data_IF_831030965891
#
_entry.id   IF_831030965891
#
_cell.length_a   1.000
_cell.length_b   1.000
_cell.length_c   1.000
_cell.angle_alpha   90.00
_cell.angle_beta   90.00
_cell.angle_gamma   90.00
#
_symmetry.space_group_name_H-M   'P 1'
#
loop_
_entity.id
_entity.type
_entity.pdbx_description
1 polymer ?
#
# COMPACT_ATOMS: atom_id res chain seq x y z
N UNK A 1 -24.35 -21.16 13.00
CA UNK A 1 -24.10 -19.41 12.86
C UNK A 1 -24.81 -19.12 11.42
N UNK A 2 -25.00 -18.03 10.79
CA UNK A 2 -25.30 -17.72 9.68
C UNK A 2 -23.85 -17.42 8.96
N UNK A 3 -23.40 -17.81 7.65
CA UNK A 3 -22.13 -17.79 6.70
C UNK A 3 -21.63 -16.15 6.78
N UNK A 4 -20.71 -15.96 6.99
CA UNK A 4 -20.54 -14.50 6.62
C UNK A 4 -20.94 -14.15 5.38
N UNK A 5 -20.96 -13.08 4.26
CA UNK A 5 -20.81 -12.60 3.51
C UNK A 5 -19.95 -11.95 3.03
N UNK A 6 -18.98 -12.14 1.77
CA UNK A 6 -18.26 -11.71 1.51
C UNK A 6 -18.03 -11.32 -0.09
N UNK A 7 -17.74 -10.26 -0.49
CA UNK A 7 -17.86 -9.84 -1.66
C UNK A 7 -15.85 -10.27 -2.07
N UNK A 8 -15.96 -10.62 -3.59
CA UNK A 8 -14.70 -10.50 -4.07
C UNK A 8 -14.62 -9.76 -5.03
N UNK A 9 -13.74 -8.70 -5.19
CA UNK A 9 -13.76 -7.87 -6.11
C UNK A 9 -12.78 -8.06 -7.05
N UNK A 10 -12.45 -8.49 -7.91
CA UNK A 10 -11.46 -8.88 -9.32
C UNK A 10 -10.66 -7.73 -10.12
N UNK A 11 -9.53 -7.47 -9.89
CA UNK A 11 -8.75 -6.43 -10.80
C UNK A 11 -8.19 -6.88 -12.18
N UNK A 12 -8.06 -8.38 -12.07
CA UNK A 12 -6.97 -9.05 -12.95
C UNK A 12 -6.05 -9.39 -12.20
N UNK A 13 -5.00 -9.28 -13.08
CA UNK A 13 -3.50 -9.71 -12.42
C UNK A 13 -3.13 -11.85 -13.03
N UNK A 14 -2.26 -11.71 -12.25
CA UNK A 14 -1.84 -13.15 -12.39
C UNK A 14 -2.57 -14.18 -12.03
N UNK A 15 -3.58 -14.19 -11.06
CA UNK A 15 -3.97 -15.12 -10.93
C UNK A 15 -5.03 -15.16 -11.25
N UNK A 16 -6.14 -14.65 -11.90
CA UNK A 16 -7.10 -14.63 -13.14
C UNK A 16 -6.52 -14.68 -14.91
N UNK A 17 -5.02 -14.84 -14.76
CA UNK A 17 -4.36 -15.40 -15.90
C UNK A 17 -4.16 -16.55 -16.58
N UNK A 18 -4.95 -16.33 -17.82
CA UNK A 18 -4.54 -17.82 -18.97
C UNK A 18 -2.81 -17.67 -19.59
N UNK A 19 -2.45 -18.66 -20.12
CA UNK A 19 -1.01 -18.28 -20.92
C UNK A 19 -1.50 -18.32 -22.10
N UNK A 20 -0.98 -17.40 -23.25
CA UNK A 20 -1.50 -17.08 -24.03
C UNK A 20 -0.13 -16.83 -25.16
N UNK A 21 0.21 -17.07 -26.62
CA UNK A 21 1.19 -16.97 -27.17
C UNK A 21 1.90 -16.03 -27.36
N UNK A 22 1.41 -14.56 -26.53
CA UNK A 22 2.35 -13.66 -26.05
C UNK A 22 2.39 -13.39 -24.62
N UNK A 23 2.10 -14.16 -23.91
CA UNK A 23 2.29 -14.55 -22.51
C UNK A 23 1.01 -14.61 -21.93
N UNK A 24 0.93 -14.32 -20.00
CA UNK A 24 -0.12 -14.24 -19.29
C UNK A 24 -0.66 -13.39 -19.78
N UNK A 25 -1.83 -13.45 -19.77
CA UNK A 25 -3.00 -12.62 -19.52
C UNK A 25 -4.35 -12.31 -18.39
N UNK A 26 -5.23 -11.93 -18.20
CA UNK A 26 -6.24 -11.52 -17.30
C UNK A 26 -7.72 -12.00 -18.36
N UNK A 27 -8.16 -13.09 -18.31
CA UNK A 27 -8.79 -13.23 -19.17
C UNK A 27 -10.30 -14.14 -18.14
N UNK A 28 -9.78 -14.99 -17.07
CA UNK A 28 -10.64 -15.23 -16.08
C UNK A 28 -12.00 -14.76 -15.52
N UNK A 29 -13.04 -14.43 -15.50
CA UNK A 29 -14.43 -14.04 -14.71
C UNK A 29 -13.95 -14.27 -13.44
N UNK A 30 -14.78 -13.16 -12.45
CA UNK A 30 -14.57 -13.66 -11.25
C UNK A 30 -15.12 -14.83 -11.05
N UNK A 31 -16.29 -15.17 -11.71
CA UNK A 31 -17.53 -16.29 -10.92
C UNK A 31 -16.14 -17.38 -11.71
N UNK A 32 -16.07 -17.22 -12.82
CA UNK A 32 -14.46 -18.53 -12.97
C UNK A 32 -13.50 -18.69 -12.15
N UNK A 33 -13.24 -17.28 -11.39
CA UNK A 33 -11.89 -17.44 -10.21
C UNK A 33 -12.33 -18.20 -9.25
N UNK A 34 -13.73 -18.35 -8.75
CA UNK A 34 -14.42 -18.89 -7.76
C UNK A 34 -14.48 -20.05 -7.43
N UNK A 35 -15.18 -20.51 -9.06
CA UNK A 35 -15.31 -21.82 -9.27
C UNK A 35 -14.00 -22.91 -9.34
N UNK A 36 -12.96 -22.40 -9.40
CA UNK A 36 -12.10 -23.14 -8.81
C UNK A 36 -11.77 -23.89 -7.50
N UNK A 37 -12.90 -23.19 -6.89
CA UNK A 37 -12.71 -23.01 -5.16
C UNK A 37 -14.45 -23.36 -4.37
N UNK A 38 -14.47 -24.55 -4.96
CA UNK A 38 -16.28 -24.84 -4.78
C UNK A 38 -16.30 -24.86 -2.77
N UNK A 39 -14.99 -25.34 -2.30
CA UNK A 39 -15.21 -25.39 -1.22
C UNK A 39 -15.32 -24.06 -0.26
N UNK A 40 -14.42 -22.62 -0.48
CA UNK A 40 -15.27 -21.28 0.08
C UNK A 40 -16.40 -21.01 0.54
N UNK A 41 -17.59 -21.89 -0.16
CA UNK A 41 -19.11 -21.46 0.06
C UNK A 41 -19.13 -23.00 1.31
N UNK A 42 -18.38 -23.90 1.84
CA UNK A 42 -18.44 -23.82 3.53
C UNK A 42 -17.75 -23.32 4.26
N UNK A 43 -17.05 -22.30 4.08
CA UNK A 43 -16.78 -20.95 5.07
C UNK A 43 -17.44 -19.57 4.93
N UNK A 44 -17.91 -19.63 3.61
CA UNK A 44 -18.68 -18.13 3.97
C UNK A 44 -19.95 -18.01 2.59
N UNK A 45 -20.44 -17.19 2.06
CA UNK A 45 -21.25 -16.80 1.05
C UNK A 45 -20.53 -16.01 0.46
N UNK A 46 -19.50 -16.23 -0.75
CA UNK A 46 -18.96 -15.30 -1.66
C UNK A 46 -20.06 -15.00 -2.96
N UNK A 47 -19.86 -14.04 -3.00
CA UNK A 47 -20.40 -12.70 -4.29
C UNK A 47 -19.19 -12.69 -4.84
N UNK A 48 -19.66 -11.85 -6.05
CA UNK A 48 -18.23 -11.47 -7.04
C UNK A 48 -18.62 -9.88 -7.44
N UNK A 49 -17.33 -8.91 -7.95
CA UNK A 49 -17.75 -8.03 -8.46
C UNK A 49 -16.55 -7.77 -9.08
N UNK A 50 -16.84 -7.86 -10.29
CA UNK A 50 -15.43 -7.36 -11.49
C UNK A 50 -14.99 -6.08 -11.82
N UNK A 51 -14.33 -5.25 -11.28
CA UNK A 51 -14.17 -3.74 -11.27
C UNK A 51 -13.03 -3.28 -12.83
N UNK A 52 -12.14 -4.42 -12.86
CA UNK A 52 -11.34 -4.03 -14.29
C UNK A 52 -10.63 -5.50 -14.11
N UNK A 53 -10.15 -5.68 -15.39
CA UNK A 53 -9.28 -6.82 -15.74
C UNK A 53 -7.82 -6.08 -16.41
N UNK A 54 -6.89 -6.06 -15.83
CA UNK A 54 -5.87 -5.33 -16.07
C UNK A 54 -4.40 -6.06 -15.58
N UNK A 55 -3.46 -6.25 -16.32
CA UNK A 55 -2.34 -6.06 -15.03
C UNK A 55 -1.82 -5.13 -14.61
N UNK A 56 -1.31 -5.18 -13.16
CA UNK A 56 -1.39 -4.49 -11.93
C UNK A 56 -0.36 -3.43 -12.14
N UNK A 57 0.84 -3.50 -13.39
CA UNK A 57 1.87 -2.89 -14.01
C UNK A 57 1.26 -1.37 -14.23
N UNK A 58 -0.26 -1.15 -14.89
CA UNK A 58 -0.60 -0.36 -15.56
C UNK A 58 -2.05 0.35 -14.60
N UNK A 59 -2.00 -0.09 -13.26
CA UNK A 59 -2.51 0.29 -12.14
C UNK A 59 -2.01 1.73 -12.04
N UNK A 60 -3.07 2.81 -11.72
CA UNK A 60 -2.44 4.01 -11.61
C UNK A 60 -3.94 4.44 -10.13
N UNK A 61 -3.47 5.55 -9.53
CA UNK A 61 -4.73 6.53 -8.22
C UNK A 61 -6.08 6.36 -9.07
N UNK A 62 -6.26 6.15 -10.52
CA UNK A 62 -7.60 5.91 -10.39
C UNK A 62 -8.48 5.01 -9.47
N UNK A 63 -7.39 3.88 -10.24
CA UNK A 63 -8.21 2.51 -9.72
C UNK A 63 -8.28 2.49 -8.48
N UNK A 64 -6.96 3.03 -7.99
CA UNK A 64 -7.29 2.75 -6.00
C UNK A 64 -8.87 3.57 -5.77
N UNK A 65 -8.84 4.82 -6.62
CA UNK A 65 -10.29 5.55 -6.26
C UNK A 65 -11.24 4.32 -6.46
N UNK A 66 -11.53 3.90 -8.19
CA UNK A 66 -12.74 2.88 -7.68
C UNK A 66 -12.67 1.73 -6.82
N UNK A 67 -11.67 1.19 -6.53
CA UNK A 67 -11.77 0.15 -5.56
C UNK A 67 -11.79 0.78 -3.94
N UNK A 68 -11.67 1.45 -3.26
CA UNK A 68 -12.23 2.25 -2.63
C UNK A 68 -13.82 2.47 -2.91
N UNK A 69 -14.11 2.87 -4.08
CA UNK A 69 -15.71 3.30 -4.31
C UNK A 69 -16.42 1.92 -4.03
N UNK A 70 -15.82 0.89 -4.97
CA UNK A 70 -16.54 -0.63 -4.83
C UNK A 70 -16.76 -0.60 -3.22
N UNK A 71 -15.62 -0.69 -2.59
CA UNK A 71 -15.99 -1.15 -0.77
C UNK A 71 -17.12 -0.39 -0.57
N UNK A 72 -17.17 1.48 -0.35
CA UNK A 72 -17.90 2.32 0.22
C UNK A 72 -19.37 1.92 -0.08
N UNK A 73 -19.24 1.59 -1.68
CA UNK A 73 -21.05 1.26 -2.34
C UNK A 73 -21.51 0.02 -1.67
N UNK A 74 -20.92 -0.96 -0.88
CA UNK A 74 -20.80 -2.38 -0.55
C UNK A 74 -21.33 -2.29 0.54
N UNK A 75 -20.56 -1.17 1.83
CA UNK A 75 -19.87 -1.47 3.35
C UNK A 75 -20.95 -2.07 3.55
N UNK A 76 -22.29 -1.88 3.34
CA UNK A 76 -23.24 -1.88 4.56
C UNK A 76 -24.26 -3.48 3.62
N UNK A 77 -23.44 -3.81 2.75
CA UNK A 77 -24.06 -5.50 2.32
C UNK A 77 -23.70 -6.43 2.84
N UNK A 78 -21.97 -6.30 2.90
CA UNK A 78 -21.60 -7.36 3.62
C UNK A 78 -20.53 -7.17 4.89
N UNK A 79 -20.24 -8.60 5.30
CA UNK A 79 -19.20 -8.59 6.43
C UNK A 79 -17.69 -8.17 5.73
N UNK A 80 -17.29 -8.43 4.53
CA UNK A 80 -16.15 -8.45 4.54
C UNK A 80 -15.56 -8.27 2.78
N UNK A 81 -14.27 -7.91 2.92
CA UNK A 81 -14.07 -7.49 1.38
C UNK A 81 -12.79 -7.89 0.77
N UNK A 82 -13.05 -9.04 0.20
CA UNK A 82 -11.44 -9.92 -0.79
C UNK A 82 -11.35 -8.90 -2.28
N UNK A 83 -10.20 -8.27 -2.40
CA UNK A 83 -9.39 -7.60 -3.80
C UNK A 83 -8.17 -8.38 -4.02
N UNK A 84 -8.67 -8.94 -5.37
CA UNK A 84 -8.34 -10.10 -5.82
C UNK A 84 -6.90 -9.51 -7.02
N UNK A 85 -6.27 -9.08 -6.96
CA UNK A 85 -5.29 -8.18 -7.38
C UNK A 85 -3.87 -8.61 -8.06
N UNK A 86 -3.45 -8.20 -9.00
CA UNK A 86 -2.05 -8.13 -9.24
C UNK A 86 -0.59 -8.14 -9.13
N UNK A 87 0.29 -8.85 -8.33
CA UNK A 87 1.10 -8.83 -7.30
C UNK A 87 2.53 -7.32 -7.68
N UNK A 88 2.78 -7.06 -8.74
CA UNK A 88 3.32 -5.90 -8.85
C UNK A 88 3.12 -4.71 -8.53
N UNK A 89 2.20 -4.44 -7.90
CA UNK A 89 1.21 -3.33 -7.20
C UNK A 89 0.77 -3.07 -6.46
N UNK A 90 0.60 -4.65 -5.82
CA UNK A 90 -0.15 -4.94 -4.87
C UNK A 90 0.00 -3.99 -3.51
N UNK A 91 1.28 -3.91 -2.75
CA UNK A 91 1.70 -3.49 -1.64
C UNK A 91 1.33 -1.74 -1.73
N UNK A 92 1.63 -1.18 -3.10
CA UNK A 92 0.94 0.26 -3.42
C UNK A 92 -0.44 0.12 -3.20
N UNK A 93 -0.97 -0.70 -3.91
CA UNK A 93 -2.60 -0.59 -3.59
C UNK A 93 -2.99 -0.94 -2.39
N UNK A 94 -2.93 -1.76 -1.43
CA UNK A 94 -2.57 -1.62 -0.08
C UNK A 94 -2.54 -1.03 1.00
N UNK A 95 -1.83 -0.13 0.22
CA UNK A 95 -1.20 1.29 1.57
C UNK A 95 -2.37 2.60 0.57
N UNK A 96 -2.42 2.77 -0.21
CA UNK A 96 -3.73 3.40 -1.01
C UNK A 96 -4.44 3.39 -0.33
N UNK A 97 -5.51 1.77 -0.05
CA UNK A 97 -6.30 1.73 -0.17
C UNK A 97 -6.28 2.17 1.79
N UNK A 98 -5.23 1.84 2.85
CA UNK A 98 -5.71 2.45 3.65
C UNK A 98 -5.40 3.79 4.19
N UNK A 99 -5.07 4.57 3.21
CA UNK A 99 -5.47 5.63 3.79
C UNK A 99 -6.77 6.38 2.85
N UNK A 100 -7.48 5.95 1.95
CA UNK A 100 -8.41 5.87 1.42
C UNK A 100 -9.74 5.69 2.30
N UNK A 101 -9.29 4.83 2.67
CA UNK A 101 -10.48 3.84 4.06
C UNK A 101 -10.33 3.31 5.35
N UNK A 102 -10.33 4.69 6.24
CA UNK A 102 -10.10 4.91 7.58
C UNK A 102 -11.02 4.26 8.60
N UNK A 103 -11.27 4.17 9.47
CA UNK A 103 -11.99 3.60 10.37
C UNK A 103 -12.77 2.37 10.56
N UNK A 104 -12.43 1.59 9.17
CA UNK A 104 -12.91 -0.13 8.52
C UNK A 104 -13.15 -1.02 9.72
N UNK A 105 -14.58 -1.05 10.18
CA UNK A 105 -14.75 -2.90 11.53
C UNK A 105 -14.74 -3.60 10.38
N UNK A 106 -14.74 -3.75 8.89
CA UNK A 106 -14.34 -4.96 8.40
C UNK A 106 -13.02 -5.01 7.82
N UNK A 107 -13.17 -6.24 7.23
CA UNK A 107 -11.82 -6.51 7.04
C UNK A 107 -11.54 -6.24 5.45
N UNK A 108 -10.68 -5.77 4.67
CA UNK A 108 -10.75 -5.39 3.47
C UNK A 108 -9.34 -5.92 3.20
N UNK A 109 -9.27 -7.13 2.45
CA UNK A 109 -8.42 -8.29 2.22
C UNK A 109 -7.86 -7.83 1.07
N UNK A 110 -6.37 -8.14 0.74
CA UNK A 110 -5.88 -7.92 -0.98
C UNK A 110 -5.07 -8.71 -0.69
N UNK A 111 -4.99 -9.94 -1.90
CA UNK A 111 -4.70 -11.23 -2.34
C UNK A 111 -4.17 -11.11 -3.87
N UNK A 112 -3.57 -12.08 -4.24
CA UNK A 112 -2.99 -12.19 -5.24
C UNK A 112 -2.03 -13.44 -5.95
N UNK A 113 -1.76 -13.94 -6.80
CA UNK A 113 -1.13 -15.12 -6.95
C UNK A 113 0.38 -15.09 -7.99
N UNK A 114 1.17 -15.49 -7.73
CA UNK A 114 2.52 -15.90 -8.39
C UNK A 114 2.14 -16.51 -9.81
N UNK A 115 1.42 -17.68 -9.77
CA UNK A 115 0.81 -18.24 -10.58
C UNK A 115 -0.91 -17.97 -10.94
N UNK A 116 -1.09 -18.42 -12.53
CA UNK A 116 -2.53 -18.94 -12.46
C UNK A 116 -2.78 -19.80 -11.86
N UNK A 117 -4.48 -18.91 -11.18
CA UNK A 117 -5.34 -20.21 -10.65
C UNK A 117 -5.62 -21.75 -11.23
N UNK A 118 -5.54 -21.56 -12.67
CA UNK A 118 -5.70 -22.96 -13.46
C UNK A 118 -4.44 -23.88 -13.70
N UNK A 119 -3.47 -23.12 -13.24
CA UNK A 119 -2.01 -24.10 -13.00
C UNK A 119 -2.37 -25.22 -11.98
N UNK A 120 -1.87 -26.47 -12.16
CA UNK A 120 -1.97 -27.26 -11.45
C UNK A 120 -1.34 -27.13 -10.37
N UNK A 121 -0.21 -26.64 -10.41
CA UNK A 121 1.04 -25.84 -9.10
C UNK A 121 0.59 -24.43 -9.18
N UNK A 122 -0.30 -24.12 -8.16
CA UNK A 122 -0.64 -22.48 -7.82
C UNK A 122 -0.37 -22.45 -6.43
N UNK A 123 0.12 -21.09 -6.21
CA UNK A 123 -0.06 -20.75 -4.77
C UNK A 123 -1.84 -19.56 -4.84
N UNK A 124 -2.45 -19.80 -5.77
CA UNK A 124 -4.01 -18.93 -5.70
C UNK A 124 -4.61 -19.35 -5.42
N UNK A 125 -4.75 -20.81 -4.93
CA UNK A 125 -6.22 -21.20 -4.10
C UNK A 125 -5.60 -21.36 -2.82
N UNK A 126 -4.45 -21.49 -2.37
CA UNK A 126 -4.34 -21.42 -1.00
C UNK A 126 -4.66 -19.94 -0.65
N UNK A 127 -3.91 -18.92 -1.11
CA UNK A 127 -3.96 -17.65 -0.90
C UNK A 127 -5.34 -17.05 -0.65
N UNK A 128 -6.11 -17.19 -1.69
CA UNK A 128 -8.12 -17.09 -1.18
C UNK A 128 -8.48 -17.66 -0.41
N UNK A 129 -7.98 -18.98 -0.06
CA UNK A 129 -8.81 -19.86 1.47
C UNK A 129 -7.89 -18.93 2.55
N UNK A 130 -6.71 -18.87 2.61
CA UNK A 130 -6.18 -17.98 3.22
C UNK A 130 -7.03 -16.37 3.86
N UNK A 131 -7.16 -15.96 2.61
CA UNK A 131 -7.77 -14.28 2.92
C UNK A 131 -9.21 -14.77 2.89
N UNK A 132 -9.84 -15.78 2.55
CA UNK A 132 -11.36 -16.25 3.17
C UNK A 132 -11.30 -16.58 5.03
N UNK A 133 -10.42 -17.52 5.49
CA UNK A 133 -10.40 -17.52 6.83
C UNK A 133 -10.00 -16.28 7.85
N UNK A 134 -9.15 -15.38 7.40
CA UNK A 134 -8.59 -14.60 7.66
C UNK A 134 -9.85 -13.20 8.27
N UNK A 135 -10.74 -13.36 6.77
CA UNK A 135 -11.91 -12.40 6.70
C UNK A 135 -12.91 -12.76 7.79
N UNK A 136 -13.41 -14.37 7.72
CA UNK A 136 -14.26 -14.38 8.81
C UNK A 136 -13.67 -14.61 10.05
N UNK A 137 -12.49 -14.37 10.77
CA UNK A 137 -12.20 -13.73 11.71
C UNK A 137 -12.90 -12.70 12.75
N UNK A 138 -13.42 -12.72 13.42
CA UNK A 138 -14.21 -11.59 14.29
C UNK A 138 -12.96 -10.65 14.46
N UNK A 139 -11.69 -10.93 14.94
CA UNK A 139 -10.77 -10.35 15.19
C UNK A 139 -10.19 -9.16 13.83
N UNK A 140 -10.71 -9.75 12.47
CA UNK A 140 -10.20 -8.95 11.68
C UNK A 140 -10.93 -7.80 10.94
N UNK A 141 -10.00 -6.61 10.71
CA UNK A 141 -10.80 -5.63 10.67
C UNK A 141 -9.59 -4.72 10.03
N UNK A 142 -9.80 -3.46 8.83
CA UNK A 142 -9.28 -2.44 8.18
C UNK A 142 -8.12 -3.75 6.94
N UNK A 143 -7.25 -2.90 6.34
CA UNK A 143 -6.76 -3.14 4.95
C UNK A 143 -5.57 -4.28 5.28
N UNK A 144 -5.56 -4.94 4.71
CA UNK A 144 -4.69 -6.10 5.05
C UNK A 144 -4.17 -7.25 3.77
N UNK A 145 -2.86 -7.33 3.63
CA UNK A 145 -2.61 -7.87 2.73
C UNK A 145 -2.33 -9.42 3.17
N UNK A 146 -2.91 -10.36 2.60
CA UNK A 146 -2.85 -12.13 2.53
C UNK A 146 -2.01 -12.31 1.54
N UNK A 147 -1.07 -12.58 1.78
CA UNK A 147 -0.24 -13.86 1.01
C UNK A 147 0.81 -14.99 1.41
N UNK A 148 0.75 -16.12 0.78
CA UNK A 148 1.84 -17.11 1.14
C UNK A 148 1.21 -17.79 2.83
N UNK A 149 0.25 -17.62 3.43
CA UNK A 149 -0.27 -17.42 4.59
C UNK A 149 0.12 -16.23 5.86
N UNK A 150 0.60 -15.32 5.21
CA UNK A 150 1.04 -14.08 6.40
C UNK A 150 -0.12 -13.04 6.04
N UNK A 151 -0.24 -12.56 7.38
CA UNK A 151 -1.50 -11.53 7.19
C UNK A 151 -0.32 -10.39 7.69
N UNK A 152 -0.41 -9.30 6.59
CA UNK A 152 0.21 -7.95 6.78
C UNK A 152 -0.43 -6.98 6.78
N UNK A 153 -0.10 -6.03 7.47
CA UNK A 153 -0.89 -4.60 7.59
C UNK A 153 -0.76 -3.74 6.23
N UNK A 154 -1.92 -3.50 5.72
CA UNK A 154 -1.84 -3.11 4.85
C UNK A 154 -0.67 -1.68 3.35
N UNK A 155 -0.52 -0.99 4.95
CA UNK A 155 0.54 -0.39 4.44
C UNK A 155 2.51 -0.68 4.89
N UNK A 156 2.58 -2.24 5.43
CA UNK A 156 3.82 -2.06 6.23
C UNK A 156 4.14 -3.57 4.78
N UNK A 157 3.29 -3.74 3.99
CA UNK A 157 3.32 -4.67 2.89
C UNK A 157 4.33 -4.41 1.99
N UNK A 158 5.36 -5.44 1.43
CA UNK A 158 6.11 -4.99 0.75
C UNK A 158 6.93 -6.36 -0.17
N UNK A 159 6.42 -6.12 -1.71
CA UNK A 159 7.15 -7.65 -2.06
C UNK A 159 8.60 -7.05 -2.79
N UNK A 160 8.88 -8.36 -2.19
CA UNK A 160 10.73 -9.12 -1.73
C UNK A 160 10.63 -9.91 -2.39
N UNK A 161 10.20 -10.15 -3.51
CA UNK A 161 10.54 -11.82 -4.28
C UNK A 161 9.62 -11.75 -5.51
N UNK A 162 10.30 -12.10 -6.87
CA UNK A 162 9.47 -11.71 -7.83
C UNK A 162 8.92 -13.09 -8.47
N UNK A 163 9.00 -14.20 -8.10
CA UNK A 163 9.29 -15.98 -8.21
C UNK A 163 8.44 -16.33 -7.17
N UNK A 164 8.79 -16.40 -6.16
CA UNK A 164 8.47 -17.78 -4.97
C UNK A 164 7.19 -16.97 -4.40
N UNK A 165 6.61 -18.30 -3.74
CA UNK A 165 5.36 -17.95 -3.47
C UNK A 165 5.71 -17.24 -2.48
N UNK A 166 6.29 -16.68 -1.27
CA UNK A 166 6.30 -16.03 0.20
C UNK A 166 7.32 -14.80 -0.71
N UNK A 167 6.18 -14.13 -1.43
CA UNK A 167 6.52 -12.93 -2.36
C UNK A 167 6.34 -11.59 -1.67
N UNK A 168 5.73 -11.43 0.03
CA UNK A 168 5.65 -10.75 0.59
C UNK A 168 5.86 -10.23 1.91
N UNK A 169 6.74 -9.33 2.42
CA UNK A 169 7.16 -9.16 3.91
C UNK A 169 6.58 -8.10 4.57
N UNK A 170 5.89 -8.21 5.94
CA UNK A 170 6.14 -6.87 6.81
C UNK A 170 7.46 -6.14 6.61
N UNK A 171 7.48 -4.81 6.22
CA UNK A 171 8.48 -3.98 6.69
C UNK A 171 8.59 -3.18 8.22
N UNK A 172 9.54 -3.36 8.83
CA UNK A 172 9.68 -2.46 10.01
C UNK A 172 8.46 -2.84 11.37
N UNK A 173 7.43 -3.67 11.11
CA UNK A 173 6.71 -4.30 11.54
C UNK A 173 6.44 -5.65 12.04
N UNK A 174 6.12 -6.11 12.88
CA UNK A 174 5.54 -7.58 12.99
C UNK A 174 4.33 -8.03 12.09
N UNK A 175 4.28 -9.41 11.57
CA UNK A 175 2.74 -9.79 10.67
C UNK A 175 1.62 -9.15 11.70
N UNK A 176 0.51 -9.38 11.20
CA UNK A 176 -0.78 -9.35 12.12
C UNK A 176 -1.23 -10.45 12.49
N UNK A 177 -0.99 -11.51 11.98
CA UNK A 177 -1.29 -12.91 11.94
C UNK A 177 -0.74 -13.64 10.67
N UNK A 178 -0.67 -15.31 10.92
CA UNK A 178 -0.21 -16.20 10.32
C UNK A 178 -1.63 -17.26 9.91
N UNK A 179 -1.82 -17.66 8.95
CA UNK A 179 -2.91 -18.98 8.38
C UNK A 179 -2.39 -20.24 8.83
N UNK A 180 -2.53 -20.97 9.62
CA UNK A 180 -2.11 -22.16 9.73
C UNK A 180 -3.20 -22.74 9.79
N UNK A 181 -2.98 -23.99 8.83
CA UNK A 181 -4.48 -25.12 8.10
C UNK A 181 -5.66 -23.96 8.17
N UNK A 182 -6.80 -24.31 9.14
CA UNK A 182 -7.95 -23.67 8.96
C UNK A 182 -7.75 -22.62 9.99
N UNK A 183 -6.89 -22.35 10.95
CA UNK A 183 -6.93 -21.51 11.90
C UNK A 183 -6.18 -19.98 11.70
N UNK A 184 -6.57 -19.08 12.15
CA UNK A 184 -5.78 -17.71 12.12
C UNK A 184 -5.33 -17.76 13.62
N UNK A 185 -3.98 -17.70 13.38
CA UNK A 185 -3.13 -17.41 14.98
C UNK A 185 -2.73 -15.81 14.51
N UNK A 186 -3.25 -15.38 15.44
CA UNK A 186 -3.29 -13.52 15.32
C UNK A 186 -2.23 -12.92 16.65
N UNK A 187 -1.08 -12.71 16.17
CA UNK A 187 -0.10 -11.63 16.31
C UNK A 187 -0.13 -10.67 17.19
N UNK A 188 -1.26 -9.99 16.35
CA UNK A 188 -0.93 -7.95 16.40
C UNK A 188 -2.96 -8.04 16.63
N UNK A 189 -3.26 -7.54 17.63
CA UNK A 189 -4.79 -7.54 17.52
C UNK A 189 -5.04 -6.40 16.53
N UNK A 190 -6.11 -6.00 15.71
CA UNK A 190 -6.70 -5.19 15.38
C UNK A 190 -7.16 -4.01 15.97
N UNK A 191 -6.94 -2.99 16.06
CA UNK A 191 -7.24 -1.81 16.85
C UNK A 191 -8.88 -1.57 16.55
N UNK A 192 -9.89 -1.49 17.82
CA UNK A 192 -11.38 -1.18 17.08
C UNK A 192 -11.15 -0.01 16.43
N UNK A 193 -12.02 0.58 15.52
CA UNK A 193 -12.21 1.87 15.10
C UNK A 193 -12.72 2.80 16.12
N UNK A 194 -12.05 3.88 16.26
CA UNK A 194 -12.65 5.12 17.31
C UNK A 194 -13.67 5.92 16.77
N UNK A 195 -14.26 5.64 15.67
CA UNK A 195 -15.45 6.50 14.68
C UNK A 195 -15.76 5.60 13.66
N UNK A 196 -16.59 6.42 12.70
CA UNK A 196 -17.21 6.06 11.43
C UNK A 196 -16.24 5.43 10.95
N UNK A 197 -16.91 4.54 9.70
CA UNK A 197 -15.78 4.63 8.70
C UNK A 197 -16.01 5.89 7.54
N UNK A 198 -14.45 6.42 7.07
CA UNK A 198 -14.29 7.17 6.23
C UNK A 198 -13.86 6.78 5.22
N UNK A 199 -14.50 7.43 4.02
CA UNK A 199 -13.66 7.14 3.00
C UNK A 199 -13.83 8.34 1.97
N UNK A 200 -12.29 8.40 1.82
CA UNK A 200 -11.32 9.78 1.11
C UNK A 200 -11.80 9.33 -0.94
N UNK A 201 -12.31 10.54 -1.39
CA UNK A 201 -12.82 10.27 -2.60
C UNK A 201 -11.53 10.93 -3.69
N UNK A 202 -10.20 11.72 -3.21
CA UNK A 202 -9.29 11.89 -3.95
C UNK A 202 -7.78 11.71 -3.82
N UNK A 203 -6.95 11.95 -4.69
CA UNK A 203 -5.95 11.26 -4.59
C UNK A 203 -5.59 12.58 -5.33
N UNK A 204 -3.39 13.31 -5.18
CA UNK A 204 -3.25 14.12 -5.88
C UNK A 204 -1.30 13.64 -6.37
N UNK A 205 -1.41 13.10 -7.63
CA UNK A 205 -0.41 12.36 -7.91
C UNK A 205 0.85 13.20 -8.44
N UNK A 206 0.79 14.66 -7.96
CA UNK A 206 1.63 15.60 -8.22
C UNK A 206 3.30 14.91 -7.68
N UNK A 207 3.26 13.38 -6.49
CA UNK A 207 4.44 13.05 -6.05
C UNK A 207 5.62 12.20 -6.69
N UNK A 208 6.84 12.94 -6.57
CA UNK A 208 8.16 12.28 -7.11
C UNK A 208 8.65 11.74 -6.33
N UNK A 209 9.09 10.47 -6.26
CA UNK A 209 10.02 9.41 -6.24
C UNK A 209 11.45 9.65 -6.37
N UNK A 210 12.23 9.80 -5.56
CA UNK A 210 13.54 10.33 -5.96
C UNK A 210 14.96 9.54 -5.13
N UNK A 211 15.08 8.85 -5.85
CA UNK A 211 16.20 7.76 -5.64
C UNK A 211 17.76 8.44 -5.71
N UNK A 212 18.27 8.58 -4.82
CA UNK A 212 19.94 9.28 -4.69
C UNK A 212 20.66 8.00 -5.41
N UNK A 213 21.27 8.67 -6.55
CA UNK A 213 22.60 7.60 -7.19
C UNK A 213 23.93 8.61 -6.76
N UNK A 214 25.21 7.66 -6.57
CA UNK A 214 26.40 8.43 -6.30
C UNK A 214 26.85 9.71 -8.15
N UNK A 215 27.08 10.56 -7.89
CA UNK A 215 27.32 11.70 -8.83
C UNK A 215 26.13 12.21 -9.49
N UNK A 216 25.07 11.99 -9.06
CA UNK A 216 24.10 12.87 -9.35
C UNK A 216 23.84 13.92 -9.96
N UNK A 217 23.65 14.57 -10.89
CA UNK A 217 23.49 15.94 -11.51
C UNK A 217 22.19 16.77 -10.61
N UNK A 218 22.88 18.02 -10.38
CA UNK A 218 21.98 18.99 -9.29
C UNK A 218 21.17 19.55 -10.53
N UNK A 219 21.30 19.73 -11.41
CA UNK A 219 20.10 20.13 -12.65
C UNK A 219 19.27 19.53 -12.65
N UNK A 220 18.80 17.97 -12.29
CA UNK A 220 17.90 17.51 -12.43
C UNK A 220 16.50 18.37 -11.37
N UNK A 221 16.99 18.67 -10.20
CA UNK A 221 16.34 18.92 -8.94
C UNK A 221 15.22 19.86 -9.17
N UNK A 222 15.61 21.17 -9.74
CA UNK A 222 14.32 21.95 -9.83
C UNK A 222 13.42 21.90 -10.89
N UNK A 223 14.05 21.21 -11.85
CA UNK A 223 12.78 20.53 -12.65
C UNK A 223 11.88 19.74 -12.12
N UNK A 224 12.45 18.99 -11.14
CA UNK A 224 11.63 17.98 -10.72
C UNK A 224 10.38 18.86 -10.07
N UNK A 225 11.02 19.71 -9.29
CA UNK A 225 10.16 20.36 -8.21
C UNK A 225 9.18 21.47 -9.23
N UNK A 226 9.35 22.56 -10.43
CA UNK A 226 8.59 22.71 -11.04
C UNK A 226 7.17 21.42 -11.79
N UNK A 227 7.67 20.46 -11.62
CA UNK A 227 6.32 19.45 -12.26
C UNK A 227 5.65 18.79 -11.45
N UNK A 228 6.41 18.34 -10.09
CA UNK A 228 5.96 17.48 -8.40
C UNK A 228 5.87 18.74 -7.74
N UNK A 229 4.66 18.52 -7.08
CA UNK A 229 4.64 19.26 -5.44
C UNK A 229 5.24 18.59 -4.51
N UNK A 230 5.24 17.21 -4.31
CA UNK A 230 5.77 16.40 -3.22
C UNK A 230 7.19 15.67 -3.63
N UNK A 231 8.43 15.88 -3.51
CA UNK A 231 9.70 15.11 -3.74
C UNK A 231 9.75 14.29 -2.58
N UNK A 232 9.76 13.18 -2.61
CA UNK A 232 10.11 11.92 -1.59
C UNK A 232 11.48 11.29 -2.05
N UNK A 233 12.80 11.76 -0.94
CA UNK A 233 13.83 11.48 -1.66
C UNK A 233 14.39 10.13 -0.55
N UNK A 234 14.66 9.38 -1.50
CA UNK A 234 15.39 7.57 -1.18
C UNK A 234 16.93 7.96 -1.14
N UNK A 235 17.39 8.46 0.05
CA UNK A 235 18.49 8.78 0.48
C UNK A 235 19.48 7.53 1.13
N UNK A 236 21.01 7.67 0.97
CA UNK A 236 21.80 6.96 1.37
C UNK A 236 21.84 6.31 2.98
N UNK A 237 22.17 5.06 3.46
CA UNK A 237 22.29 4.82 4.76
C UNK A 237 20.69 5.18 5.29
N UNK A 238 21.00 5.95 6.93
CA UNK A 238 20.14 6.67 7.62
C UNK A 238 19.28 8.23 7.35
N UNK A 239 20.12 8.46 6.08
CA UNK A 239 19.79 9.57 5.32
C UNK A 239 20.42 10.66 5.29
N UNK A 240 20.03 12.07 4.28
CA UNK A 240 21.08 12.99 4.48
C UNK A 240 21.05 13.30 2.85
N UNK A 241 21.54 14.43 2.52
CA UNK A 241 21.66 14.88 0.76
C UNK A 241 22.47 15.35 0.79
N UNK A 242 23.42 14.97 -0.35
CA UNK A 242 24.61 15.39 -0.90
C UNK A 242 25.02 16.82 -1.03
N UNK A 243 26.27 17.04 -0.68
CA UNK A 243 26.44 18.76 -0.87
C UNK A 243 26.29 19.19 -1.76
N UNK A 244 26.77 18.67 -2.92
CA UNK A 244 26.65 19.35 -4.23
C UNK A 244 25.23 19.34 -4.48
N UNK A 245 24.12 19.07 -3.89
CA UNK A 245 22.84 18.82 -3.84
C UNK A 245 22.06 19.98 -3.67
N UNK A 246 22.49 20.52 -2.00
CA UNK A 246 21.30 20.93 -1.64
C UNK A 246 21.62 22.23 -2.08
N UNK A 247 22.04 23.30 -3.05
CA UNK A 247 21.41 24.41 -3.37
C UNK A 247 20.46 24.10 -4.94
N UNK A 248 20.03 23.12 -5.17
CA UNK A 248 19.52 23.07 -6.22
C UNK A 248 18.53 22.51 -5.65
N UNK A 249 18.79 21.34 -4.77
CA UNK A 249 16.89 21.70 -3.52
C UNK A 249 16.62 22.63 -2.99
N UNK A 250 17.09 23.37 -2.00
CA UNK A 250 16.55 25.31 -2.02
C UNK A 250 16.09 25.79 -3.28
N UNK A 251 16.80 25.87 -4.18
CA UNK A 251 15.95 26.36 -5.68
C UNK A 251 14.92 26.14 -5.85
N UNK A 252 14.80 24.64 -5.59
CA UNK A 252 13.03 24.17 -6.10
C UNK A 252 12.15 24.34 -5.42
N UNK A 253 12.76 23.86 -4.08
CA UNK A 253 11.72 23.91 -2.62
C UNK A 253 11.04 25.39 -2.46
N UNK A 254 11.92 26.32 -2.09
CA UNK A 254 11.38 27.41 -1.09
C UNK A 254 10.56 27.36 0.01
N UNK A 255 9.95 28.21 0.18
CA UNK A 255 9.42 28.13 1.22
C UNK A 255 7.95 27.20 1.63
N UNK A 256 7.64 26.80 2.18
CA UNK A 256 6.04 25.85 2.05
C UNK A 256 5.02 27.15 1.91
N UNK A 257 4.79 27.89 2.62
CA UNK A 257 3.59 28.75 2.95
C UNK A 257 3.35 29.91 1.36
N UNK A 258 4.58 29.50 0.61
CA UNK A 258 4.40 30.41 -0.28
C UNK A 258 4.38 29.28 -1.81
N UNK A 259 5.26 28.53 -1.88
CA UNK A 259 5.23 27.28 -2.68
C UNK A 259 4.07 26.30 -2.88
N UNK A 260 3.75 25.79 -1.56
CA UNK A 260 3.12 24.46 -1.03
C UNK A 260 3.61 23.03 -1.60
N UNK A 261 5.49 23.20 -1.85
CA UNK A 261 6.07 22.50 -1.97
C UNK A 261 6.46 21.20 -1.09
N UNK A 262 6.54 20.36 -0.93
CA UNK A 262 7.00 19.34 0.16
C UNK A 262 8.10 18.72 -0.41
N UNK A 263 9.06 18.36 0.92
CA UNK A 263 10.11 17.89 0.92
C UNK A 263 10.21 16.46 2.15
N UNK A 264 9.98 14.98 1.54
CA UNK A 264 9.99 13.92 2.00
C UNK A 264 11.11 13.45 2.47
N UNK A 265 12.11 12.75 3.38
CA UNK A 265 13.18 12.41 3.58
C UNK A 265 12.73 10.90 3.67
N UNK A 266 13.18 9.79 3.09
CA UNK A 266 13.71 8.34 3.65
C UNK A 266 14.84 7.67 2.79
N UNK A 267 14.68 6.14 3.07
CA UNK A 267 16.23 5.52 2.98
C UNK A 267 15.43 4.93 2.25
N UNK A 268 17.16 4.64 1.42
CA UNK A 268 16.98 3.43 0.38
C UNK A 268 17.09 1.95 0.98
N UNK A 269 17.65 1.86 2.41
CA UNK A 269 17.58 0.60 3.03
C UNK A 269 16.30 0.26 3.45
N UNK A 270 15.95 -1.06 2.97
CA UNK A 270 14.13 -1.57 3.69
C UNK A 270 14.20 -1.71 4.98
N UNK A 271 15.00 -1.77 5.88
CA UNK A 271 14.72 -2.09 7.38
C UNK A 271 14.84 -1.26 8.14
N UNK A 272 15.05 -1.00 8.76
CA UNK A 272 15.11 0.00 10.25
C UNK A 272 14.78 1.59 10.05
N UNK A 273 14.73 1.15 8.98
CA UNK A 273 13.99 3.62 8.42
C UNK A 273 15.01 4.34 8.09
N UNK A 274 15.10 5.68 8.43
CA UNK A 274 15.49 6.67 8.42
C UNK A 274 15.74 7.40 9.82
N UNK A 275 17.10 7.81 9.84
CA UNK A 275 17.17 9.42 10.75
C UNK A 275 18.23 10.22 10.37
N UNK A 276 17.86 10.98 9.72
CA UNK A 276 18.67 12.21 9.16
C UNK A 276 18.87 13.54 10.51
N UNK A 277 19.10 12.80 11.50
CA UNK A 277 19.53 13.87 12.96
C UNK A 277 21.35 12.77 13.00
N UNK A 278 20.97 11.69 12.88
CA UNK A 278 22.08 10.97 13.22
C UNK A 278 23.68 11.53 12.77
N UNK A 279 23.64 11.63 11.53
CA UNK A 279 25.56 11.96 10.96
C UNK A 279 25.18 13.45 10.82
N UNK A 280 26.17 14.04 10.44
CA UNK A 280 26.34 15.39 9.90
C UNK A 280 25.83 16.17 9.03
N UNK A 281 25.80 15.24 7.70
CA UNK A 281 25.56 15.33 6.32
C UNK A 281 23.83 15.60 6.69
N UNK A 282 23.14 14.83 7.60
CA UNK A 282 21.44 15.48 7.89
C UNK A 282 21.58 16.38 8.71
N UNK A 283 22.19 16.62 9.46
CA UNK A 283 21.85 17.39 10.23
C UNK A 283 22.53 19.16 9.54
N UNK A 284 23.13 19.00 8.30
CA UNK A 284 22.80 19.92 7.31
C UNK A 284 21.60 20.42 6.67
N UNK A 285 21.04 19.16 6.47
CA UNK A 285 19.47 19.40 5.98
C UNK A 285 18.45 19.87 6.80
N UNK A 286 18.49 19.61 8.12
CA UNK A 286 17.85 19.99 9.41
C UNK A 286 17.75 21.15 8.94
N UNK A 287 19.22 21.93 9.44
CA UNK A 287 19.62 23.30 9.36
C UNK A 287 18.75 24.30 7.72
N UNK A 288 18.81 23.11 7.14
CA UNK A 288 18.51 24.53 5.73
C UNK A 288 17.13 24.28 5.28
N UNK A 289 16.44 23.30 5.08
CA UNK A 289 14.86 22.86 4.76
C UNK A 289 14.21 22.28 5.88
N UNK A 290 12.69 23.03 5.86
CA UNK A 290 11.77 22.51 6.39
C UNK A 290 11.65 20.65 5.80
N UNK A 291 11.41 19.52 6.37
CA UNK A 291 11.02 18.74 5.65
C UNK A 291 9.97 17.79 6.65
N UNK A 292 9.77 16.46 5.61
CA UNK A 292 9.11 15.33 6.57
C UNK A 292 10.13 14.31 6.70
N UNK A 293 10.23 13.54 7.64
CA UNK A 293 10.40 12.68 7.88
C UNK A 293 9.76 11.11 7.67
N UNK A 294 10.15 10.15 6.73
CA UNK A 294 9.30 9.16 6.55
C UNK A 294 9.68 8.13 7.66
N UNK A 295 10.68 8.01 8.53
CA UNK A 295 11.32 7.07 9.45
C UNK A 295 11.54 5.56 9.18
N UNK A 296 10.25 4.43 9.85
CA UNK A 296 10.00 3.39 9.52
C UNK A 296 8.62 3.00 8.53
N UNK A 297 8.33 4.00 8.20
CA UNK A 297 7.34 3.79 7.16
C UNK A 297 7.84 3.59 5.65
N UNK A 298 7.41 2.63 5.39
CA UNK A 298 7.43 1.80 3.30
C UNK A 298 7.05 2.42 2.76
N UNK A 299 8.09 2.68 1.54
CA UNK A 299 7.99 3.03 0.26
C UNK A 299 6.52 3.22 -0.08
N UNK A 300 6.07 2.60 -0.06
CA UNK A 300 4.35 2.53 -0.65
C UNK A 300 3.65 3.43 -0.24
N UNK A 301 4.05 3.29 1.42
CA UNK A 301 3.18 3.94 2.20
C UNK A 301 3.45 5.28 2.35
N UNK A 302 4.99 5.41 2.02
CA UNK A 302 4.86 7.30 2.34
C UNK A 302 4.54 7.97 0.57
N UNK A 303 4.55 6.93 -0.48
CA UNK A 303 4.40 7.54 -1.75
C UNK A 303 3.10 7.36 -1.59
N UNK A 304 1.65 6.94 -1.41
CA UNK A 304 0.65 6.87 -1.49
C UNK A 304 0.12 7.62 -0.01
N UNK A 305 0.56 7.89 0.67
CA UNK A 305 0.02 8.94 1.69
C UNK A 305 0.14 10.03 2.03
N UNK A 306 1.57 10.45 0.71
CA UNK A 306 1.76 12.05 0.09
C UNK A 306 0.50 12.40 -0.83
N UNK A 307 0.11 11.41 -1.80
CA UNK A 307 -0.94 11.42 -2.59
C UNK A 307 -2.26 12.02 -2.09
N UNK A 308 -2.11 11.42 -0.61
CA UNK A 308 -3.53 11.60 -0.12
C UNK A 308 -3.63 12.51 0.71
N UNK A 309 -2.36 12.91 1.43
CA UNK A 309 -2.27 14.26 1.92
C UNK A 309 -1.94 16.00 1.32
N UNK A 310 -1.09 15.74 0.14
CA UNK A 310 -1.73 16.54 -1.10
C UNK A 310 -3.11 16.78 -1.73
N UNK A 311 -3.74 15.93 -1.71
CA UNK A 311 -5.28 15.73 -2.14
C UNK A 311 -6.18 17.06 -0.83
N UNK A 312 -5.61 16.81 0.33
CA UNK A 312 -6.38 17.61 1.74
C UNK A 312 -6.05 19.07 1.83
N UNK A 313 -5.18 19.55 0.79
CA UNK A 313 -4.94 20.93 0.85
C UNK A 313 -4.54 21.64 2.23
N UNK A 314 -3.56 21.34 2.86
CA UNK A 314 -2.96 21.68 4.29
C UNK A 314 -2.67 23.43 4.01
N UNK A 315 -3.27 24.37 4.76
CA UNK A 315 -2.80 25.55 4.45
C UNK A 315 -1.28 26.37 5.24
N UNK A 316 -0.65 25.10 6.52
CA UNK A 316 0.28 25.16 6.66
C UNK A 316 1.52 23.68 6.73
N UNK A 317 2.47 24.32 6.49
CA UNK A 317 3.45 23.10 6.85
C UNK A 317 3.16 22.28 7.90
N UNK A 318 2.93 22.85 9.16
CA UNK A 318 2.50 22.26 10.67
C UNK A 318 1.21 21.37 10.66
N UNK A 319 0.01 21.76 9.93
CA UNK A 319 -0.85 21.09 9.55
C UNK A 319 -0.07 19.98 8.99
N UNK A 320 0.11 20.05 7.46
CA UNK A 320 0.47 18.87 6.96
C UNK A 320 1.87 18.18 7.65
N UNK A 321 2.70 19.16 8.82
CA UNK A 321 3.27 17.90 9.70
C UNK A 321 2.35 16.97 10.55
N UNK A 322 1.47 17.49 11.13
CA UNK A 322 0.57 17.34 11.63
C UNK A 322 -0.26 15.62 11.22
N UNK A 323 -0.53 16.02 10.01
CA UNK A 323 -1.29 14.76 9.57
C UNK A 323 -0.78 14.01 8.80
N UNK A 324 0.73 14.06 8.26
CA UNK A 324 1.45 13.29 8.25
C UNK A 324 2.08 12.03 9.35
N UNK A 325 2.73 12.75 10.29
CA UNK A 325 2.96 11.70 11.93
C UNK A 325 1.69 11.18 12.41
N UNK A 326 0.56 11.85 11.57
CA UNK A 326 -0.85 10.87 12.37
C UNK A 326 -0.69 9.38 11.84
N UNK A 327 -0.53 8.35 12.55
CA UNK A 327 -0.46 7.05 12.19
C UNK A 327 -2.18 6.66 11.75
N UNK A 328 -1.99 6.07 10.59
CA UNK A 328 -2.78 5.56 9.70
C UNK A 328 -2.46 3.90 9.36
N UNK A 329 -3.74 2.96 9.97
CA UNK A 329 -3.52 1.40 9.15
C UNK A 329 -1.75 0.84 9.95
N UNK A 330 -0.88 1.14 11.10
CA UNK A 330 0.20 0.80 11.71
C UNK A 330 1.43 1.66 10.55
N UNK A 331 1.53 2.49 10.34
CA UNK A 331 2.22 3.07 8.78
C UNK A 331 3.64 3.41 9.52
N UNK A 332 3.42 4.03 10.84
CA UNK A 332 4.46 4.51 11.28
C UNK A 332 4.44 4.37 13.28
N UNK A 333 5.66 3.91 13.58
CA UNK A 333 5.41 4.23 15.37
C UNK A 333 6.13 5.49 15.70
N UNK A 334 6.58 6.42 14.93
CA UNK A 334 7.14 7.70 15.46
C UNK A 334 5.89 8.53 15.10
N UNK A 335 5.81 9.43 16.36
CA UNK A 335 4.62 10.51 16.99
C UNK A 335 4.77 11.72 16.66
#
# INVERSE_FOLDING_TARGET
>A
MTKQRLLFITTGGTIASVRTAQGLKPVLTSEELLAHLPELNDLCCPETLALCSIDSTDLGQEHWLMMAKAVQENYALYDGFIICHGTDTLAYSAAALSYLIQNADKPIILTGAQQPISNEITDAKKNLRDSVICAIDPGSRGVMVVFGGHVIAGTRAKKNKTISYDAFASVNFPELALVQGDRLVRYIPSPWPTGPVEFSRTLDSRVFLLKLTPGMSPALIPEIFRLYDCVIVESFGVGGIPQQLMDAFAAGLGDYETTHKVLIMTTQVTYEGSDVGVYEVGKRVRNRFRFLEAHDMTIEAVVTKSMWLLAQNCESFDQLQQRFYRQVNFDTFYH
#
